data_IF_071124966929
#
_entry.id   IF_071124966929
#
_cell.length_a   1.000
_cell.length_b   1.000
_cell.length_c   1.000
_cell.angle_alpha   90.00
_cell.angle_beta   90.00
_cell.angle_gamma   90.00
#
_symmetry.space_group_name_H-M   'P 1'
#
loop_
_entity.id
_entity.type
_entity.pdbx_description
1 polymer ?
#
# COMPACT_ATOMS: atom_id res chain seq x y z
N UNK A 1 3.39 15.16 -13.97
CA UNK A 1 3.19 16.17 -13.32
C UNK A 1 3.97 16.96 -14.47
N UNK A 2 3.13 18.51 -14.67
CA UNK A 2 4.26 19.85 -15.49
C UNK A 2 4.97 20.41 -14.30
N UNK A 3 6.02 21.13 -14.36
CA UNK A 3 6.68 21.82 -13.48
C UNK A 3 7.09 22.91 -13.99
N UNK A 4 6.61 23.96 -14.10
CA UNK A 4 7.62 25.03 -13.26
C UNK A 4 7.19 26.57 -12.55
N UNK A 5 7.66 25.86 -11.08
CA UNK A 5 7.53 26.53 -9.78
C UNK A 5 7.58 25.38 -8.45
N UNK A 6 8.88 24.35 -8.60
CA UNK A 6 8.36 23.52 -7.98
C UNK A 6 8.59 22.86 -6.69
N UNK A 7 9.20 23.65 -5.46
CA UNK A 7 9.67 22.55 -4.23
C UNK A 7 8.46 23.02 -3.05
N UNK A 8 8.04 23.90 -3.15
CA UNK A 8 6.77 24.37 -2.02
C UNK A 8 5.78 23.65 -2.45
N UNK A 9 5.04 23.77 -3.85
CA UNK A 9 3.84 23.53 -4.56
C UNK A 9 4.12 21.72 -5.17
N UNK A 10 4.88 21.35 -4.90
CA UNK A 10 5.31 19.54 -4.72
C UNK A 10 4.79 19.26 -3.58
N UNK A 11 5.46 19.49 -2.49
CA UNK A 11 5.28 19.28 -1.47
C UNK A 11 3.83 19.32 -0.74
N UNK A 12 2.98 20.41 -1.30
CA UNK A 12 1.75 20.02 -0.70
C UNK A 12 0.98 19.02 -1.84
N UNK A 13 1.38 19.32 -2.78
CA UNK A 13 0.84 18.30 -3.57
C UNK A 13 1.09 16.79 -3.16
N UNK A 14 2.03 16.52 -2.82
CA UNK A 14 2.60 15.17 -2.11
C UNK A 14 2.15 14.49 -0.71
N UNK A 15 1.40 15.82 -0.15
CA UNK A 15 0.72 15.67 1.16
C UNK A 15 -0.82 15.62 0.49
N UNK A 16 -1.28 16.04 -0.33
CA UNK A 16 -2.78 15.62 -0.68
C UNK A 16 -2.98 14.49 -1.49
N UNK A 17 -1.87 14.22 -1.60
CA UNK A 17 -1.92 13.06 -2.48
C UNK A 17 -2.02 11.45 -1.47
N UNK A 18 -0.65 11.79 -0.62
CA UNK A 18 -0.90 10.82 0.85
C UNK A 18 -2.41 10.93 1.46
N UNK A 19 -2.90 11.69 1.75
CA UNK A 19 -4.37 12.18 2.38
C UNK A 19 -5.26 11.36 1.31
N UNK A 20 -5.13 11.57 -0.02
CA UNK A 20 -6.22 10.79 -1.01
C UNK A 20 -5.60 8.91 -0.50
N UNK A 21 -4.52 8.86 -0.58
CA UNK A 21 -4.24 7.37 -0.52
C UNK A 21 -4.77 6.39 0.75
N UNK A 22 -4.46 7.84 1.30
CA UNK A 22 -5.24 7.33 2.66
C UNK A 22 -6.62 6.76 2.86
N UNK A 23 -7.36 8.05 2.27
CA UNK A 23 -9.12 7.92 1.95
C UNK A 23 -9.21 6.63 1.07
N UNK A 24 -8.45 6.52 0.10
CA UNK A 24 -8.81 5.07 -0.53
C UNK A 24 -8.45 3.90 -0.21
N UNK A 25 -7.32 3.77 0.39
CA UNK A 25 -6.90 2.69 1.69
C UNK A 25 -8.21 2.49 2.60
N UNK A 26 -8.77 3.48 3.16
CA UNK A 26 -10.17 3.04 4.48
C UNK A 26 -11.21 2.67 3.37
N UNK A 27 -11.67 3.25 2.17
CA UNK A 27 -12.63 2.55 1.14
C UNK A 27 -12.16 1.31 0.67
N UNK A 28 -11.18 1.34 0.50
CA UNK A 28 -11.24 -0.86 0.09
C UNK A 28 -11.02 -1.68 1.05
N UNK A 29 -10.40 -1.28 2.55
CA UNK A 29 -10.66 -2.02 3.83
C UNK A 29 -12.43 -2.07 4.08
N UNK A 30 -13.02 -1.35 3.88
CA UNK A 30 -14.50 -0.88 4.18
C UNK A 30 -15.33 -1.68 3.57
N UNK A 31 -14.90 -2.02 2.33
CA UNK A 31 -15.82 -2.66 1.17
C UNK A 31 -15.34 -4.20 1.18
N UNK A 32 -13.66 -4.57 1.46
CA UNK A 32 -13.54 -5.70 1.74
C UNK A 32 -14.21 -6.40 2.93
N UNK A 33 -14.35 -5.73 4.36
CA UNK A 33 -14.87 -6.18 4.93
C UNK A 33 -16.40 -6.88 5.44
N UNK A 34 -16.87 -6.19 4.04
CA UNK A 34 -18.28 -6.54 3.55
C UNK A 34 -18.69 -8.38 3.55
N UNK A 35 -17.60 -9.01 2.83
CA UNK A 35 -17.54 -10.48 2.95
C UNK A 35 -16.42 -11.05 3.99
N UNK A 36 -17.30 -12.11 4.34
CA UNK A 36 -16.84 -13.23 5.45
C UNK A 36 -14.75 -13.28 5.32
N UNK A 37 -14.23 -13.56 6.07
CA UNK A 37 -12.64 -14.01 6.00
C UNK A 37 -12.36 -14.65 4.83
N UNK A 38 -13.45 -15.90 4.09
CA UNK A 38 -13.11 -17.12 3.33
C UNK A 38 -11.73 -17.41 3.13
N UNK A 39 -11.32 -17.90 3.96
CA UNK A 39 -9.98 -18.29 4.25
C UNK A 39 -9.48 -18.93 3.16
N UNK A 40 -10.02 -19.92 2.46
CA UNK A 40 -9.79 -20.82 1.79
C UNK A 40 -9.19 -20.02 0.28
N UNK A 41 -9.65 -18.74 -0.16
CA UNK A 41 -8.77 -18.09 -1.26
C UNK A 41 -7.77 -18.03 -0.73
N UNK A 42 -6.94 -18.14 0.13
CA UNK A 42 -5.45 -17.40 0.41
C UNK A 42 -4.57 -18.83 0.73
N UNK A 43 -5.31 -19.92 0.77
CA UNK A 43 -4.75 -21.68 1.13
C UNK A 43 -4.68 -22.08 -0.84
N UNK A 44 -3.37 -22.63 -1.20
CA UNK A 44 -2.85 -23.05 -2.12
C UNK A 44 -3.77 -24.53 -2.60
N UNK A 45 -4.47 -24.79 -2.86
CA UNK A 45 -5.70 -25.86 -3.29
C UNK A 45 -6.42 -25.94 -2.82
N UNK A 46 -7.08 -25.40 -1.49
CA UNK A 46 -8.40 -25.26 -1.05
C UNK A 46 -9.71 -25.04 -2.00
N UNK A 47 -9.31 -24.40 -2.88
CA UNK A 47 -10.26 -24.16 -3.93
C UNK A 47 -9.97 -24.83 -5.25
N UNK A 48 -11.11 -25.87 -5.65
CA UNK A 48 -10.71 -26.38 -7.32
C UNK A 48 -11.61 -25.41 -8.46
N UNK A 49 -10.27 -24.98 -9.20
CA UNK A 49 -11.03 -23.90 -10.49
C UNK A 49 -10.22 -24.78 -11.65
N UNK A 50 -10.94 -26.05 -12.00
CA UNK A 50 -10.63 -26.18 -12.69
C UNK A 50 -9.39 -26.75 -13.35
N UNK A 51 -8.10 -26.42 -12.22
CA UNK A 51 -6.98 -26.64 -11.99
C UNK A 51 -6.16 -25.19 -12.42
N UNK A 52 -6.98 -24.05 -13.09
CA UNK A 52 -6.68 -22.80 -13.35
C UNK A 52 -5.48 -22.47 -12.45
N UNK A 53 -5.33 -22.64 -10.84
CA UNK A 53 -4.37 -22.05 -10.31
C UNK A 53 -3.10 -22.43 -10.09
N UNK A 54 -2.76 -23.89 -10.79
CA UNK A 54 -1.52 -24.96 -10.40
C UNK A 54 -1.63 -25.04 -8.78
N UNK A 55 -0.36 -24.50 -8.30
CA UNK A 55 0.57 -24.67 -7.20
C UNK A 55 -0.29 -23.07 -6.49
N UNK A 56 -0.96 -22.24 -6.71
CA UNK A 56 -1.06 -21.11 -5.93
C UNK A 56 -2.67 -20.74 -5.58
N UNK A 57 -2.64 -20.15 -4.33
CA UNK A 57 -4.06 -19.87 -4.21
C UNK A 57 -4.98 -19.23 -5.02
N UNK A 58 -5.79 -18.76 -4.40
CA UNK A 58 -6.99 -18.30 -5.57
C UNK A 58 -6.49 -16.39 -5.94
N UNK A 59 -6.33 -15.81 -4.85
CA UNK A 59 -5.83 -14.96 -4.92
C UNK A 59 -4.59 -14.82 -5.39
N UNK A 60 -3.99 -15.48 -5.24
CA UNK A 60 -2.40 -15.38 -5.93
C UNK A 60 -2.31 -15.53 -7.57
N UNK A 61 -3.35 -16.78 -8.00
CA UNK A 61 -3.11 -16.80 -9.11
C UNK A 61 -4.76 -15.40 -9.91
N UNK A 62 -5.31 -15.28 -8.81
CA UNK A 62 -6.44 -13.78 -9.61
C UNK A 62 -5.72 -12.91 -9.64
N UNK A 63 -4.53 -12.34 -8.68
CA UNK A 63 -3.64 -11.06 -8.87
C UNK A 63 -2.75 -11.28 -9.60
N UNK A 64 -1.95 -12.58 -9.98
CA UNK A 64 -1.24 -12.45 -11.14
C UNK A 64 -1.98 -12.18 -12.53
N UNK A 65 -3.24 -12.22 -12.66
CA UNK A 65 -3.70 -12.46 -14.62
C UNK A 65 -4.30 -10.86 -13.84
N UNK A 66 -4.51 -10.20 -13.36
CA UNK A 66 -4.66 -8.94 -12.73
C UNK A 66 -3.76 -8.15 -13.43
N UNK A 67 -2.06 -8.44 -12.70
CA UNK A 67 -1.30 -7.73 -13.03
C UNK A 67 -0.31 -7.85 -14.25
N UNK A 68 -0.89 -9.22 -14.89
CA UNK A 68 -0.31 -9.18 -16.58
C UNK A 68 -1.17 -7.88 -16.98
N UNK A 69 -2.58 -7.73 -16.98
CA UNK A 69 -3.25 -7.19 -17.98
C UNK A 69 -2.60 -5.09 -17.56
N UNK A 70 -2.48 -5.02 -16.18
CA UNK A 70 -1.71 -3.98 -15.74
C UNK A 70 -0.57 -3.46 -16.11
N UNK A 71 0.29 -4.58 -16.62
CA UNK A 71 1.43 -4.66 -16.84
C UNK A 71 1.53 -4.34 -18.69
N UNK A 72 0.66 -5.00 -19.09
CA UNK A 72 0.49 -4.51 -20.71
C UNK A 72 0.11 -3.14 -20.71
N UNK A 73 -0.41 -2.94 -20.29
CA UNK A 73 -1.27 -1.53 -19.76
C UNK A 73 -0.17 -0.24 -19.52
N UNK A 74 1.45 -0.90 -19.51
CA UNK A 74 2.58 -0.14 -19.01
C UNK A 74 2.39 0.80 -17.17
N UNK A 75 1.64 -0.09 -16.44
CA UNK A 75 1.49 0.30 -14.81
C UNK A 75 2.75 0.30 -14.35
N UNK A 76 3.81 -0.86 -14.49
CA UNK A 76 4.50 -0.50 -13.77
C UNK A 76 6.46 -0.35 -14.32
N UNK A 77 5.90 0.45 -15.51
CA UNK A 77 7.16 0.88 -15.83
C UNK A 77 7.46 2.10 -15.66
N UNK A 78 6.89 3.35 -14.65
CA UNK A 78 7.12 4.58 -13.89
C UNK A 78 7.74 3.81 -12.39
N UNK A 79 9.45 4.28 -12.52
CA UNK A 79 9.86 3.66 -11.29
C UNK A 79 9.17 4.80 -9.92
N UNK A 80 9.42 3.93 -8.76
CA UNK A 80 8.49 4.26 -7.59
C UNK A 80 7.47 4.43 -7.09
N UNK A 81 6.46 4.10 -8.38
CA UNK A 81 4.73 4.71 -7.78
C UNK A 81 4.25 3.46 -7.81
N UNK A 82 4.34 2.20 -8.60
CA UNK A 82 3.62 1.18 -8.65
C UNK A 82 4.97 -0.38 -8.54
N UNK A 83 4.73 -1.19 -7.66
CA UNK A 83 5.29 -2.35 -7.33
C UNK A 83 4.24 -3.80 -7.98
N UNK A 84 4.90 -4.32 -8.75
CA UNK A 84 3.94 -5.44 -8.95
C UNK A 84 4.19 -6.54 -7.54
N UNK A 85 3.31 -7.38 -7.42
CA UNK A 85 2.76 -8.46 -6.10
C UNK A 85 3.61 -9.68 -6.77
N UNK A 86 3.55 -9.81 -8.29
CA UNK A 86 3.78 -11.19 -8.83
C UNK A 86 4.50 -11.20 -10.19
N UNK A 87 5.27 -12.18 -9.99
CA UNK A 87 6.52 -12.55 -11.54
C UNK A 87 6.24 -13.93 -12.02
N UNK A 88 7.08 -14.01 -13.75
CA UNK A 88 7.24 -12.74 -14.21
C UNK A 88 5.69 -12.58 -14.67
N UNK A 89 6.22 -11.03 -15.08
CA UNK A 89 4.86 -10.02 -16.03
C UNK A 89 5.28 -9.95 -17.41
N UNK A 90 4.39 -10.11 -18.45
CA UNK A 90 4.76 -9.66 -19.79
C UNK A 90 5.33 -8.32 -20.17
N UNK A 91 5.90 -8.09 -20.88
CA UNK A 91 6.34 -6.33 -21.78
C UNK A 91 5.13 -5.78 -21.59
N UNK A 92 5.63 -4.51 -21.89
CA UNK A 92 4.67 -3.46 -22.18
C UNK A 92 4.22 -3.86 -23.42
N UNK A 93 2.73 -3.89 -23.75
CA UNK A 93 2.35 -3.99 -25.08
C UNK A 93 1.75 -2.33 -25.56
N UNK A 94 1.42 -1.71 -25.34
CA UNK A 94 0.73 -0.32 -25.17
C UNK A 94 1.84 0.30 -25.67
N UNK A 95 2.04 0.94 -27.07
CA UNK A 95 3.31 1.87 -28.05
C UNK A 95 2.61 3.42 -27.35
N UNK A 96 3.14 4.06 -26.50
CA UNK A 96 2.58 5.37 -26.23
C UNK A 96 3.93 6.48 -26.23
N UNK A 97 4.16 7.51 -27.58
CA UNK A 97 5.06 8.61 -27.36
C UNK A 97 5.77 8.40 -26.72
N UNK A 98 7.15 8.81 -26.38
CA UNK A 98 8.05 8.91 -25.46
C UNK A 98 7.86 10.22 -24.63
N UNK A 99 7.25 11.05 -25.08
CA UNK A 99 7.22 12.46 -24.81
C UNK A 99 6.14 12.48 -23.51
N UNK A 100 5.27 11.44 -23.71
CA UNK A 100 4.08 10.94 -22.68
C UNK A 100 4.45 9.93 -21.30
N UNK A 101 5.84 9.61 -21.15
CA UNK A 101 6.06 9.13 -20.45
C UNK A 101 8.03 9.78 -19.95
N UNK A 102 8.43 10.60 -20.24
CA UNK A 102 10.01 11.47 -19.91
C UNK A 102 9.70 12.37 -18.60
N UNK A 103 9.58 11.78 -17.45
CA UNK A 103 9.29 12.51 -16.37
C UNK A 103 10.47 12.20 -15.61
N UNK A 104 10.97 13.09 -15.31
CA UNK A 104 12.26 13.77 -14.38
C UNK A 104 11.74 12.66 -12.83
N UNK A 105 12.56 11.76 -12.79
CA UNK A 105 12.27 10.61 -11.76
C UNK A 105 12.33 12.03 -10.82
N UNK A 106 11.52 12.22 -9.53
CA UNK A 106 11.72 12.47 -7.92
C UNK A 106 12.88 11.92 -7.15
N UNK A 107 11.99 10.44 -7.23
CA UNK A 107 13.19 9.46 -6.37
C UNK A 107 14.71 9.19 -7.32
N UNK A 108 15.69 8.90 -6.09
CA UNK A 108 16.60 8.35 -6.37
C UNK A 108 17.00 6.90 -7.34
N UNK A 109 17.38 6.29 -7.93
CA UNK A 109 17.48 4.98 -8.22
C UNK A 109 17.41 4.21 -7.13
N UNK A 110 16.84 3.42 -6.85
CA UNK A 110 16.44 2.26 -5.58
C UNK A 110 15.99 0.92 -6.17
N UNK A 111 15.98 -0.59 -5.08
CA UNK A 111 15.57 -1.53 -5.39
C UNK A 111 14.29 -1.79 -3.91
N UNK A 112 13.91 -1.00 -3.05
CA UNK A 112 13.40 -0.97 -1.92
C UNK A 112 11.87 -1.18 -2.16
N UNK A 113 11.38 -2.20 -2.33
CA UNK A 113 10.30 -3.09 -2.55
C UNK A 113 10.34 -4.41 -1.08
N UNK A 114 8.46 -3.77 -0.50
CA UNK A 114 8.17 -4.95 1.01
C UNK A 114 6.78 -5.66 -0.07
N UNK A 115 6.39 -5.46 -0.46
CA UNK A 115 5.24 -6.46 -1.59
C UNK A 115 5.20 -7.47 -0.78
N UNK A 116 6.03 -8.51 -0.75
CA UNK A 116 5.57 -9.91 -0.11
C UNK A 116 5.48 -9.80 0.92
N UNK A 117 6.21 -8.87 1.85
CA UNK A 117 5.98 -8.20 3.61
C UNK A 117 4.32 -7.84 3.56
N UNK A 118 4.16 -7.14 2.76
CA UNK A 118 2.94 -6.23 2.76
C UNK A 118 1.51 -8.13 2.15
N UNK A 119 1.71 -8.46 1.47
CA UNK A 119 1.03 -9.38 1.33
C UNK A 119 0.91 -10.69 2.44
N UNK A 120 1.78 -11.17 2.71
CA UNK A 120 2.39 -11.61 4.16
C UNK A 120 1.30 -11.25 5.21
N UNK A 121 1.37 -10.05 5.79
CA UNK A 121 1.08 -9.37 6.90
C UNK A 121 -0.86 -9.09 6.45
N UNK A 122 -1.03 -8.85 4.84
CA UNK A 122 -1.95 -8.48 4.37
C UNK A 122 -3.06 -10.11 5.17
N UNK A 123 -2.71 -11.28 4.25
CA UNK A 123 -3.54 -12.35 4.52
C UNK A 123 -3.74 -12.86 5.74
N UNK A 124 -3.03 -12.36 6.58
CA UNK A 124 -2.09 -13.12 7.86
C UNK A 124 -2.96 -12.24 8.83
N UNK A 125 -3.04 -11.25 8.86
CA UNK A 125 -3.00 -10.07 9.99
C UNK A 125 -4.33 -9.31 9.62
N UNK A 126 -4.42 -8.69 8.38
CA UNK A 126 -5.13 -7.32 8.13
C UNK A 126 -6.64 -7.95 7.88
N UNK A 127 -6.48 -9.28 6.76
CA UNK A 127 -7.90 -9.65 6.19
C UNK A 127 -8.35 -10.37 7.96
N UNK A 128 -7.90 -10.95 8.86
CA UNK A 128 -8.98 -11.29 9.57
C UNK A 128 -9.08 -10.48 10.68
N UNK A 129 -8.48 -9.26 11.07
CA UNK A 129 -8.31 -8.13 11.72
C UNK A 129 -10.21 -7.77 11.07
N UNK A 130 -10.11 -7.45 10.40
CA UNK A 130 -11.17 -6.40 9.57
C UNK A 130 -12.32 -7.27 8.78
N UNK A 131 -12.17 -8.53 8.77
CA UNK A 131 -13.47 -9.42 8.87
C UNK A 131 -13.66 -10.21 9.95
N UNK A 132 -13.17 -9.79 11.53
CA UNK A 132 -13.70 -10.36 12.08
C UNK A 132 -15.34 -10.06 12.85
N UNK A 133 -16.15 -11.45 12.77
CA UNK A 133 -17.38 -10.78 13.29
C UNK A 133 -17.39 -11.93 14.48
N UNK A 134 -18.36 -11.52 14.94
CA UNK A 134 -18.91 -12.23 16.59
C UNK A 134 -19.70 -13.68 16.16
N UNK A 135 -20.19 -13.90 14.69
CA UNK A 135 -21.34 -14.57 15.05
C UNK A 135 -20.71 -16.04 13.90
N UNK A 136 -19.53 -16.53 13.81
CA UNK A 136 -18.71 -17.66 13.49
C UNK A 136 -18.87 -17.92 11.88
N UNK A 137 -19.98 -16.86 11.54
CA UNK A 137 -19.86 -17.19 9.60
C UNK A 137 -18.29 -16.50 9.18
N UNK A 138 -17.50 -17.25 9.34
CA UNK A 138 -15.80 -17.16 8.50
C UNK A 138 -16.25 -17.47 6.95
N UNK A 139 -17.44 -17.80 6.54
CA UNK A 139 -17.16 -18.53 5.00
C UNK A 139 -18.63 -18.12 4.50
N UNK A 140 -18.48 -17.17 3.21
CA UNK A 140 -20.05 -16.73 3.13
C UNK A 140 -20.18 -17.07 1.47
N UNK A 141 -19.18 -17.56 0.94
CA UNK A 141 -19.31 -18.50 -0.36
C UNK A 141 -18.81 -17.36 -1.23
N UNK A 142 -18.34 -16.05 -1.04
CA UNK A 142 -18.19 -15.14 -2.13
C UNK A 142 -16.62 -14.67 -2.10
N UNK A 143 -16.13 -16.16 -2.47
CA UNK A 143 -14.66 -15.79 -3.20
C UNK A 143 -14.67 -15.00 -4.08
N UNK A 144 -14.91 -15.09 -5.58
CA UNK A 144 -14.63 -13.96 -5.90
C UNK A 144 -14.56 -12.39 -5.78
N UNK A 145 -15.72 -12.06 -5.57
CA UNK A 145 -15.88 -10.56 -4.74
C UNK A 145 -14.60 -10.31 -3.70
N UNK A 146 -14.37 -11.39 -2.53
CA UNK A 146 -13.65 -11.23 -1.75
C UNK A 146 -12.54 -11.07 -2.95
N UNK A 147 -11.88 -11.94 -3.84
CA UNK A 147 -10.19 -11.42 -4.43
C UNK A 147 -10.34 -10.48 -4.65
N UNK A 148 -11.85 -9.50 -5.52
CA UNK A 148 -11.74 -8.35 -6.14
C UNK A 148 -11.10 -7.60 -5.01
N UNK A 149 -12.17 -7.35 -4.00
CA UNK A 149 -11.49 -6.30 -2.77
C UNK A 149 -9.94 -6.96 -2.62
N UNK A 150 -9.48 -7.90 -2.31
CA UNK A 150 -8.45 -8.38 -1.52
C UNK A 150 -7.19 -7.23 -2.58
N UNK A 151 -7.54 -7.58 -4.03
CA UNK A 151 -6.57 -6.79 -5.05
C UNK A 151 -6.35 -5.45 -4.66
N UNK A 152 -7.85 -4.88 -4.36
CA UNK A 152 -7.87 -3.23 -4.49
C UNK A 152 -7.16 -2.73 -3.38
N UNK A 153 -7.82 -3.74 -1.72
CA UNK A 153 -6.90 -3.75 -0.48
C UNK A 153 -4.98 -3.34 -0.85
N UNK A 154 -4.70 -4.50 -1.24
CA UNK A 154 -3.17 -4.74 -1.25
C UNK A 154 -2.45 -3.53 -2.52
N UNK A 155 -3.25 -3.09 -3.52
CA UNK A 155 -2.66 -2.79 -4.67
C UNK A 155 -2.77 -0.64 -3.79
N UNK A 156 -3.57 -0.59 -3.14
CA UNK A 156 -4.05 0.57 -2.41
C UNK A 156 -2.76 0.46 -0.95
N UNK A 157 -2.56 -0.69 -0.73
CA UNK A 157 -1.88 -0.97 0.77
C UNK A 157 0.12 -0.73 0.31
N UNK A 158 0.19 -1.23 -1.08
CA UNK A 158 1.47 -1.08 -1.38
C UNK A 158 1.84 0.15 -1.83
N UNK A 159 0.64 1.32 -2.58
CA UNK A 159 0.75 2.43 -3.23
C UNK A 159 1.11 3.37 -2.03
N UNK A 160 0.14 2.98 -0.96
CA UNK A 160 0.16 4.01 0.21
C UNK A 160 1.74 3.71 0.94
N UNK A 161 1.70 2.69 1.37
CA UNK A 161 3.08 2.28 2.06
C UNK A 161 4.68 2.69 1.12
N UNK A 162 4.65 2.11 0.06
CA UNK A 162 6.10 3.00 -1.02
C UNK A 162 5.98 3.72 -1.57
N UNK A 163 5.04 5.01 -1.26
CA UNK A 163 4.57 6.53 -1.18
C UNK A 163 5.84 7.06 -0.36
N UNK A 164 5.65 6.40 0.57
CA UNK A 164 6.90 7.11 1.86
C UNK A 164 8.20 6.99 1.28
N UNK A 165 8.88 6.58 0.16
CA UNK A 165 10.11 6.94 -0.33
C UNK A 165 10.15 8.21 -0.71
N UNK A 166 8.59 8.63 -1.36
CA UNK A 166 8.72 10.81 -1.48
C UNK A 166 9.03 11.25 -0.50
N UNK A 167 8.32 10.80 0.51
CA UNK A 167 8.93 11.67 1.81
C UNK A 167 10.28 11.83 2.03
N UNK A 168 10.66 10.23 2.40
CA UNK A 168 12.09 9.92 2.67
C UNK A 168 12.77 10.60 1.40
N UNK A 169 12.84 10.95 0.53
CA UNK A 169 13.73 11.67 -0.75
C UNK A 169 13.20 13.28 -0.05
N UNK A 170 12.06 14.02 0.00
CA UNK A 170 12.45 15.15 0.80
C UNK A 170 12.99 15.48 1.62
N UNK A 171 13.14 14.64 2.92
CA UNK A 171 13.39 14.66 3.99
C UNK A 171 15.29 14.99 3.99
N UNK A 172 15.77 13.89 3.08
CA UNK A 172 16.97 13.66 2.78
C UNK A 172 17.49 15.19 1.92
N UNK A 173 16.57 15.53 1.07
CA UNK A 173 16.91 16.79 0.61
C UNK A 173 16.83 18.09 1.07
N UNK A 174 15.91 17.72 2.42
CA UNK A 174 16.25 18.93 3.59
C UNK A 174 17.26 18.87 4.13
N UNK A 175 17.59 18.01 4.79
CA UNK A 175 19.19 18.15 5.31
C UNK A 175 20.22 16.20 5.13
N UNK A 176 20.64 16.66 3.50
CA UNK A 176 21.32 15.58 3.21
C UNK A 176 23.12 15.32 3.90
N UNK A 177 23.25 16.24 4.81
CA UNK A 177 24.47 15.79 5.32
C UNK A 177 24.00 14.81 6.64
N UNK A 178 22.89 15.21 7.36
CA UNK A 178 22.35 14.26 8.53
C UNK A 178 22.17 12.76 8.29
N UNK A 179 21.58 13.13 7.14
CA UNK A 179 20.89 11.51 6.57
C UNK A 179 22.28 10.42 6.04
N UNK A 180 22.72 11.40 5.56
CA UNK A 180 24.12 10.54 4.84
C UNK A 180 24.82 10.11 6.13
N UNK A 181 25.41 10.93 7.07
CA UNK A 181 26.05 10.56 8.11
C UNK A 181 25.37 9.52 8.84
N UNK A 182 24.08 9.42 9.24
CA UNK A 182 22.99 8.24 9.54
C UNK A 182 23.77 7.18 8.99
N UNK A 183 23.15 6.89 7.85
CA UNK A 183 23.35 6.01 6.86
C UNK A 183 24.90 5.03 6.70
N UNK A 184 25.61 6.13 6.63
CA UNK A 184 26.88 5.77 6.96
C UNK A 184 27.37 4.71 8.06
N UNK A 185 26.64 5.11 9.25
CA UNK A 185 27.05 4.78 10.57
C UNK A 185 26.01 3.50 10.70
N UNK A 186 24.84 2.94 8.97
CA UNK A 186 23.93 1.97 9.34
C UNK A 186 22.75 2.12 10.52
N UNK A 187 22.65 3.21 11.19
CA UNK A 187 22.15 3.44 12.32
C UNK A 187 20.27 3.64 12.15
N UNK A 188 19.82 2.65 11.47
CA UNK A 188 18.47 2.06 11.48
C UNK A 188 17.34 2.69 12.48
N UNK A 189 17.67 2.36 13.54
CA UNK A 189 17.19 3.56 14.73
C UNK A 189 17.10 4.82 14.90
N UNK A 190 18.25 4.91 14.81
CA UNK A 190 18.29 7.07 14.63
C UNK A 190 17.72 7.12 13.49
N UNK A 191 17.54 6.81 12.70
CA UNK A 191 16.84 7.60 11.24
C UNK A 191 15.47 7.21 11.28
N UNK A 192 14.93 6.19 11.49
CA UNK A 192 13.77 5.92 12.33
C UNK A 192 12.95 6.93 13.45
N UNK A 193 13.71 7.07 14.08
CA UNK A 193 13.30 8.54 15.18
C UNK A 193 13.64 9.57 14.80
N UNK A 194 14.48 9.90 13.94
CA UNK A 194 14.57 11.25 13.16
C UNK A 194 13.17 11.82 12.43
N UNK A 195 12.43 10.70 12.07
CA UNK A 195 11.64 10.60 11.25
C UNK A 195 9.82 10.31 11.41
N UNK A 196 9.89 10.08 12.65
CA UNK A 196 9.39 9.66 13.34
C UNK A 196 8.21 11.17 14.18
N UNK A 197 6.83 11.17 13.69
CA UNK A 197 6.23 12.63 14.73
C UNK A 197 4.96 11.76 15.62
N UNK A 198 5.20 11.43 17.21
CA UNK A 198 4.21 10.47 17.47
C UNK A 198 2.92 11.53 17.24
N UNK A 199 2.60 12.83 17.90
CA UNK A 199 1.91 13.85 17.60
C UNK A 199 1.16 14.12 16.23
N UNK A 200 1.98 13.60 15.52
CA UNK A 200 1.23 13.49 14.21
C UNK A 200 0.40 12.59 13.92
N UNK A 201 1.60 11.22 14.09
CA UNK A 201 0.68 10.07 14.28
C UNK A 201 -0.34 9.82 14.71
N UNK A 202 -0.47 10.59 15.93
CA UNK A 202 -2.18 10.54 16.58
C UNK A 202 -2.95 11.39 16.37
N UNK A 203 -2.96 12.40 15.51
CA UNK A 203 -3.78 13.28 15.07
C UNK A 203 -4.57 12.80 13.80
N UNK A 204 -3.71 11.74 13.49
CA UNK A 204 -3.39 11.34 12.12
C UNK A 204 -4.69 10.05 12.07
N UNK A 205 -4.34 9.28 13.10
CA UNK A 205 -5.20 7.93 14.14
C UNK A 205 -6.99 8.93 13.98
N UNK A 206 -6.62 9.79 15.09
CA UNK A 206 -7.87 10.43 15.56
C UNK A 206 -8.37 10.86 14.21
N UNK A 207 -8.07 11.37 12.91
CA UNK A 207 -8.95 11.81 11.83
C UNK A 207 -9.42 10.56 11.32
N UNK A 208 -8.25 9.93 10.88
CA UNK A 208 -8.72 8.44 10.44
C UNK A 208 -9.84 7.79 10.69
N UNK A 209 -9.84 7.69 12.57
CA UNK A 209 -10.87 6.96 12.68
C UNK A 209 -12.04 7.71 12.28
N UNK A 210 -12.43 8.98 12.34
CA UNK A 210 -13.75 10.22 12.32
C UNK A 210 -13.61 9.56 10.70
N UNK A 211 -13.17 9.61 9.81
CA UNK A 211 -13.58 9.37 8.05
C UNK A 211 -13.53 7.59 8.30
N UNK A 212 -13.36 6.95 9.09
CA UNK A 212 -13.59 5.46 8.63
C UNK A 212 -15.46 4.89 9.16
N UNK A 213 -15.42 6.16 10.57
CA UNK A 213 -17.02 5.96 10.94
C UNK A 213 -17.95 6.78 9.99
N UNK A 214 -17.81 7.83 9.47
CA UNK A 214 -18.63 8.46 8.24
C UNK A 214 -18.92 7.87 7.32
N UNK A 215 -17.64 7.16 6.68
CA UNK A 215 -18.48 5.87 5.46
C UNK A 215 -19.01 5.14 5.40
N UNK A 216 -18.62 4.51 7.12
CA UNK A 216 -19.23 3.01 7.13
C UNK A 216 -20.71 3.99 7.59
N UNK A 217 -21.05 4.59 8.03
CA UNK A 217 -22.28 5.33 8.13
C UNK A 217 -23.26 4.96 7.17
N UNK A 218 -22.56 5.77 6.20
CA UNK A 218 -23.12 6.25 5.02
C UNK A 218 -23.19 5.07 3.93
N UNK A 219 -22.41 3.83 4.00
CA UNK A 219 -23.01 2.80 3.32
C UNK A 219 -23.90 1.83 4.17
N UNK A 220 -23.92 1.66 5.49
CA UNK A 220 -24.56 1.30 6.38
C UNK A 220 -26.48 1.64 5.84
N UNK A 221 -26.36 3.55 5.86
CA UNK A 221 -27.80 4.08 5.40
C UNK A 221 -28.42 3.25 3.76
N UNK A 222 -27.20 3.17 3.18
CA UNK A 222 -27.15 2.56 1.56
C UNK A 222 -27.99 1.23 1.17
N UNK A 223 -26.86 0.38 1.82
CA UNK A 223 -27.41 -1.11 2.06
C UNK A 223 -27.97 -2.03 3.04
N UNK A 224 -28.50 -1.08 4.24
CA UNK A 224 -29.33 -1.93 5.24
C UNK A 224 -28.51 -2.97 6.24
N UNK A 225 -26.99 -3.46 5.87
CA UNK A 225 -26.33 -4.46 6.61
C UNK A 225 -25.80 -4.05 7.29
N UNK A 226 -26.03 -3.82 8.45
CA UNK A 226 -26.00 -4.00 10.13
C UNK A 226 -24.45 -4.79 10.37
N UNK A 227 -24.23 -5.99 9.97
CA UNK A 227 -23.25 -6.87 10.32
C UNK A 227 -21.86 -6.98 9.80
N UNK A 228 -21.83 -6.09 9.14
CA UNK A 228 -20.43 -6.33 8.22
C UNK A 228 -19.39 -5.42 8.15
N UNK A 229 -19.60 -4.14 8.63
CA UNK A 229 -18.80 -3.03 8.58
C UNK A 229 -17.37 -3.39 9.17
N UNK A 230 -16.43 -3.17 9.03
CA UNK A 230 -15.32 -2.72 9.89
C UNK A 230 -15.62 -1.57 10.66
N UNK A 231 -15.73 -1.97 12.31
CA UNK A 231 -15.79 -0.74 12.97
C UNK A 231 -14.67 0.00 12.78
N UNK A 232 -14.81 1.61 12.88
CA UNK A 232 -13.62 2.44 12.84
C UNK A 232 -12.13 1.62 13.10
N UNK A 233 -12.45 1.13 14.32
CA UNK A 233 -11.68 1.02 15.36
C UNK A 233 -10.77 0.18 14.54
N UNK A 234 -10.96 -1.07 13.64
CA UNK A 234 -10.12 -2.22 13.12
C UNK A 234 -9.10 -1.15 12.24
N UNK A 235 -9.99 -0.33 11.31
CA UNK A 235 -9.22 0.55 10.39
C UNK A 235 -8.28 0.81 10.81
N UNK A 236 -8.49 1.99 12.51
CA UNK A 236 -6.95 2.64 12.97
C UNK A 236 -6.28 1.59 13.22
N UNK A 237 -6.52 0.24 13.89
CA UNK A 237 -5.81 -0.75 13.99
C UNK A 237 -4.93 -1.25 13.00
N UNK A 238 -5.60 -1.74 11.78
CA UNK A 238 -4.73 -1.28 10.58
C UNK A 238 -3.35 -0.63 10.62
N UNK A 239 -4.06 0.54 10.18
CA UNK A 239 -2.56 1.72 10.72
C UNK A 239 -1.94 2.01 11.30
N UNK A 240 -2.33 1.87 12.90
CA UNK A 240 -1.32 1.77 13.49
C UNK A 240 -0.31 0.40 13.77
N UNK A 241 -0.64 -0.57 13.62
CA UNK A 241 -0.41 -1.84 13.60
C UNK A 241 0.84 -2.24 12.48
N UNK A 242 0.04 -1.90 11.21
CA UNK A 242 0.98 -2.24 10.19
C UNK A 242 1.23 -1.58 9.16
N UNK A 243 0.10 -0.45 8.70
CA UNK A 243 0.44 0.34 7.88
C UNK A 243 2.01 1.64 8.21
N UNK A 244 1.62 2.37 9.36
CA UNK A 244 2.87 3.01 9.85
C UNK A 244 3.85 2.53 10.14
N UNK A 245 4.08 1.31 10.52
CA UNK A 245 5.42 0.58 11.01
C UNK A 245 5.97 0.06 9.19
N UNK A 246 5.58 -0.21 8.74
CA UNK A 246 5.55 -1.00 7.30
C UNK A 246 6.11 0.72 6.25
N UNK A 247 5.61 1.72 6.34
CA UNK A 247 5.81 2.89 5.66
C UNK A 247 7.43 3.57 6.37
N UNK A 248 7.00 3.14 7.87
CA UNK A 248 8.90 3.56 7.97
C UNK A 248 9.55 2.69 8.23
N UNK A 249 9.43 1.69 7.98
CA UNK A 249 10.68 0.88 6.93
C UNK A 249 10.73 1.18 6.21
N UNK A 250 10.12 1.18 4.73
CA UNK A 250 10.30 1.72 4.14
C UNK A 250 10.86 3.22 3.56
N UNK A 251 10.73 4.11 4.54
CA UNK A 251 11.21 5.43 4.74
C UNK A 251 12.95 5.08 5.20
N UNK A 252 13.24 4.52 6.33
CA UNK A 252 14.38 4.37 6.57
C UNK A 252 15.30 3.26 5.41
N UNK A 253 14.73 2.08 4.82
CA UNK A 253 15.49 1.81 4.10
C UNK A 253 15.79 2.36 2.59
N UNK A 254 14.63 3.44 2.24
CA UNK A 254 15.42 4.37 1.31
C UNK A 254 16.12 5.26 1.62
N UNK A 255 15.89 5.88 2.89
CA UNK A 255 17.40 7.10 3.45
C UNK A 255 18.76 6.38 3.33
N UNK A 256 18.77 4.73 3.95
CA UNK A 256 20.17 4.28 3.82
C UNK A 256 20.50 4.17 2.54
N UNK A 257 19.99 3.86 1.65
CA UNK A 257 20.49 3.82 0.27
C UNK A 257 20.63 4.75 -0.13
N UNK A 258 20.00 5.67 -0.18
CA UNK A 258 20.36 7.32 -0.74
C UNK A 258 21.50 7.85 -0.08
N UNK A 259 21.43 7.92 1.68
CA UNK A 259 22.56 8.74 2.26
C UNK A 259 23.88 7.64 1.37
N UNK A 260 24.02 6.09 1.71
CA UNK A 260 25.31 6.00 1.16
C UNK A 260 25.80 6.33 -0.25
N UNK A 261 24.56 6.33 -1.50
CA UNK A 261 25.26 6.54 -2.45
C UNK A 261 25.60 8.37 -2.28
N UNK A 262 24.69 9.18 -1.58
CA UNK A 262 25.43 10.32 -1.62
C UNK A 262 27.39 10.55 -1.33
N UNK A 263 27.52 9.52 -0.91
CA UNK A 263 28.35 9.64 0.21
C UNK A 263 29.72 9.11 -0.99
N UNK A 264 29.18 8.55 -2.31
CA UNK A 264 29.95 8.21 -3.26
C UNK A 264 29.80 9.53 -4.26
N UNK A 265 28.85 9.74 -4.35
CA UNK A 265 29.10 11.02 -4.96
C UNK A 265 29.55 12.26 -5.26
#
# INVERSE_FOLDING_TARGET
MNTTDHTTHFNDKLRHLILRLEDTLVCALIERAQFAHNHSIYIPGALDFNNMTGKRSFLEYYLWETEKMHAKARRYVTPGEYYPFTSPLPAPTVKLPPSLFDYPSFLWPNDVNINDTIMDIYTRSIVPTICKHDDNDDDDGQYANSAIRDIECLEALSRRIHYAKFIAEMRFRGDSEMFARLARAYDRQAIADCITDRSMEKKMLQRLGRKALVYGQTLLEETGKRDRLPAAQQVVQVYEQWVIPLSRKVEVDYLITRGLAYCTE
#
